data_IF_346610431119
#
_entry.id   IF_346610431119
#
_cell.length_a   1.000
_cell.length_b   1.000
_cell.length_c   1.000
_cell.angle_alpha   90.00
_cell.angle_beta   90.00
_cell.angle_gamma   90.00
#
_symmetry.space_group_name_H-M   'P 1'
#
loop_
_entity.id
_entity.type
_entity.pdbx_description
1 polymer ?
#
# COMPACT_ATOMS: atom_id res chain seq x y z
N UNK A 1 -26.32 22.74 -15.56
CA UNK A 1 -25.67 21.75 -14.88
C UNK A 1 -24.69 20.99 -16.37
N UNK A 2 -23.55 21.13 -16.35
CA UNK A 2 -22.98 20.65 -17.45
C UNK A 2 -22.47 19.05 -17.04
N UNK A 3 -22.51 18.17 -17.62
CA UNK A 3 -21.94 16.52 -17.82
C UNK A 3 -21.18 16.32 -18.54
N UNK A 4 -19.54 16.73 -18.05
CA UNK A 4 -18.82 16.20 -18.45
C UNK A 4 -18.53 14.39 -18.30
N UNK A 5 -17.71 13.98 -19.58
CA UNK A 5 -17.51 12.51 -19.10
C UNK A 5 -15.77 12.20 -18.46
N UNK A 6 -15.79 12.21 -16.88
CA UNK A 6 -14.82 11.61 -16.68
C UNK A 6 -13.82 10.87 -17.34
N UNK A 7 -12.96 11.19 -18.10
CA UNK A 7 -11.67 10.02 -18.42
C UNK A 7 -10.76 9.92 -17.79
N UNK A 8 -10.16 8.45 -17.20
CA UNK A 8 -8.96 8.11 -16.48
C UNK A 8 -7.80 8.51 -16.74
N UNK A 9 -7.21 9.39 -16.01
CA UNK A 9 -5.82 9.39 -16.48
C UNK A 9 -4.89 8.35 -15.55
N UNK A 10 -5.27 7.97 -15.31
CA UNK A 10 -4.48 6.03 -14.63
C UNK A 10 -3.48 5.80 -15.52
N UNK A 11 -1.93 5.41 -15.29
CA UNK A 11 -1.32 4.94 -16.03
C UNK A 11 -1.31 3.62 -15.78
N UNK A 12 -2.36 2.72 -16.08
CA UNK A 12 -2.70 1.07 -15.80
C UNK A 12 -1.24 0.33 -16.30
N UNK A 13 -0.36 0.63 -17.19
CA UNK A 13 0.80 -0.07 -17.43
C UNK A 13 1.41 0.08 -16.35
N UNK A 14 1.57 0.99 -15.01
CA UNK A 14 3.18 1.05 -14.69
C UNK A 14 2.27 -0.12 -13.41
N UNK A 15 1.36 -0.14 -12.95
CA UNK A 15 0.28 -0.86 -11.93
C UNK A 15 0.24 -2.49 -12.13
N UNK A 16 0.26 -2.57 -14.03
CA UNK A 16 -0.27 -3.80 -14.44
C UNK A 16 0.25 -4.92 -13.17
N UNK A 17 1.74 -5.21 -13.60
CA UNK A 17 2.44 -5.84 -12.82
C UNK A 17 2.35 -6.46 -10.87
N UNK A 18 1.57 -5.50 -10.41
CA UNK A 18 0.65 -5.34 -8.87
C UNK A 18 -0.79 -5.78 -8.99
N UNK A 19 -1.06 -5.92 -10.06
CA UNK A 19 -2.41 -6.40 -10.13
C UNK A 19 -2.93 -6.87 -9.05
N UNK A 20 -2.33 -8.35 -8.58
CA UNK A 20 -2.62 -9.37 -7.50
C UNK A 20 -2.96 -8.56 -6.22
N UNK A 21 -2.09 -7.54 -5.71
CA UNK A 21 -1.88 -6.80 -4.57
C UNK A 21 -3.05 -6.08 -4.00
N UNK A 22 -4.12 -6.21 -2.88
CA UNK A 22 -5.10 -5.77 -2.97
C UNK A 22 -5.32 -5.22 -1.44
N UNK A 23 -3.72 -5.54 -0.75
CA UNK A 23 -3.87 -4.87 0.78
C UNK A 23 -2.46 -5.52 1.15
N UNK A 24 -2.30 -4.45 2.34
CA UNK A 24 -1.34 -5.35 2.89
C UNK A 24 -1.41 -6.38 3.90
N UNK A 25 -2.68 -7.21 4.18
CA UNK A 25 -3.01 -8.52 4.58
C UNK A 25 -2.07 -8.68 5.94
N UNK A 26 -2.82 -7.79 6.33
CA UNK A 26 -2.67 -7.68 7.83
C UNK A 26 -3.64 -7.96 8.84
N UNK A 27 -3.50 -8.75 10.28
CA UNK A 27 -4.29 -8.63 11.01
C UNK A 27 -4.54 -7.61 11.69
N UNK A 28 -5.82 -7.45 12.49
CA UNK A 28 -6.68 -6.61 13.33
C UNK A 28 -5.47 -5.79 14.65
N UNK A 29 -4.86 -7.33 15.19
CA UNK A 29 -3.43 -6.82 15.70
C UNK A 29 -2.40 -5.98 15.15
N UNK A 30 -2.42 -5.97 13.80
CA UNK A 30 -0.72 -5.09 13.06
C UNK A 30 -0.27 -6.47 12.40
N UNK A 31 -0.17 -8.00 13.20
CA UNK A 31 0.76 -8.80 12.34
C UNK A 31 0.10 -9.18 11.17
N UNK A 32 1.00 -9.51 10.09
CA UNK A 32 1.38 -9.92 8.86
C UNK A 32 1.14 -11.35 8.72
N UNK A 33 0.40 -11.65 8.20
CA UNK A 33 -0.28 -13.06 7.57
C UNK A 33 0.50 -13.71 6.37
N UNK A 34 0.99 -14.90 6.72
CA UNK A 34 2.49 -15.31 5.91
C UNK A 34 2.18 -15.26 4.32
N UNK A 35 0.51 -15.79 4.01
CA UNK A 35 0.27 -15.50 2.55
C UNK A 35 -1.36 -14.79 2.69
N UNK A 36 -1.90 -13.41 2.27
CA UNK A 36 -2.78 -12.72 2.15
C UNK A 36 -2.66 -11.64 1.54
N UNK A 37 -4.08 -11.60 0.73
CA UNK A 37 -4.35 -9.74 0.07
C UNK A 37 -3.36 -10.02 -1.08
N UNK A 38 -2.47 -10.99 -1.79
CA UNK A 38 -1.99 -10.88 -3.04
C UNK A 38 -0.05 -10.76 -2.50
N UNK A 39 -0.25 -11.16 -1.27
CA UNK A 39 1.53 -10.56 -0.70
C UNK A 39 2.08 -11.74 -0.09
N UNK A 40 2.98 -12.31 -0.08
CA UNK A 40 3.37 -13.35 0.46
C UNK A 40 4.89 -12.99 1.32
N UNK A 41 4.87 -13.21 2.36
CA UNK A 41 6.17 -12.93 3.13
C UNK A 41 5.35 -11.65 3.65
N UNK A 42 7.75 -11.20 3.51
CA UNK A 42 7.90 -9.24 3.70
C UNK A 42 7.11 -8.91 5.32
N UNK A 43 6.40 -9.72 6.30
CA UNK A 43 6.17 -9.61 7.47
C UNK A 43 6.25 -8.19 7.66
N UNK A 44 7.74 -8.32 8.26
CA UNK A 44 8.16 -6.92 9.05
C UNK A 44 8.09 -5.35 8.03
N UNK A 45 7.74 -5.82 6.93
CA UNK A 45 8.17 -4.53 5.93
C UNK A 45 6.56 -4.34 5.80
N UNK A 46 5.59 -4.83 6.06
CA UNK A 46 4.26 -5.37 5.63
C UNK A 46 3.31 -4.66 6.82
N UNK A 47 4.11 -4.92 8.06
CA UNK A 47 3.65 -4.19 9.36
C UNK A 47 4.40 -2.87 9.97
N UNK A 48 5.65 -2.58 9.02
CA UNK A 48 6.44 -1.56 9.17
C UNK A 48 4.94 -0.44 8.55
N UNK A 49 4.67 -1.14 6.97
CA UNK A 49 3.99 0.02 6.52
C UNK A 49 2.54 0.01 6.95
N UNK A 50 1.98 -1.04 7.84
CA UNK A 50 0.79 -0.71 8.17
C UNK A 50 0.61 0.44 9.78
N UNK A 51 1.73 0.36 10.44
CA UNK A 51 1.99 1.55 11.39
C UNK A 51 2.17 3.19 10.14
N UNK A 52 2.78 2.72 9.50
CA UNK A 52 3.41 4.04 8.36
C UNK A 52 1.46 4.43 8.03
N UNK A 53 0.63 3.57 7.82
CA UNK A 53 -1.14 3.87 7.08
C UNK A 53 -1.55 4.33 8.52
N UNK A 54 -1.22 3.91 9.35
CA UNK A 54 -2.30 4.44 11.02
C UNK A 54 -1.47 6.25 11.27
N UNK A 55 -0.15 6.34 11.35
CA UNK A 55 0.23 7.65 11.34
C UNK A 55 -0.40 8.60 10.15
N UNK A 56 -0.93 8.12 9.05
CA UNK A 56 -1.51 8.89 8.02
C UNK A 56 -2.95 9.11 8.40
N UNK A 57 -3.63 8.11 9.02
CA UNK A 57 -5.09 8.08 9.16
C UNK A 57 -5.45 8.91 10.30
N UNK A 58 -4.33 9.21 11.26
CA UNK A 58 -3.75 9.82 12.82
C UNK A 58 -3.47 11.36 12.24
N UNK A 59 -3.24 11.37 11.24
CA UNK A 59 -3.23 12.86 10.70
C UNK A 59 -1.51 13.19 11.37
N UNK A 60 -0.61 11.85 11.72
CA UNK A 60 0.74 11.87 12.24
C UNK A 60 1.80 11.96 11.38
N UNK A 61 1.78 11.95 10.22
CA UNK A 61 2.81 11.82 9.10
C UNK A 61 3.03 13.35 8.70
N UNK A 62 3.01 14.24 9.26
CA UNK A 62 3.01 15.89 8.71
C UNK A 62 4.43 15.80 8.53
N UNK A 63 5.08 16.45 7.74
CA UNK A 63 6.88 16.84 7.29
C UNK A 63 7.57 15.66 7.47
N UNK A 64 6.62 13.92 7.37
CA UNK A 64 7.73 12.83 7.43
C UNK A 64 8.14 12.45 5.54
N UNK A 65 8.84 11.59 5.77
CA UNK A 65 9.20 11.31 4.76
C UNK A 65 9.02 9.16 4.72
N UNK A 66 8.90 8.69 4.02
CA UNK A 66 9.55 7.32 4.39
C UNK A 66 10.74 6.76 3.03
N UNK A 67 11.58 5.83 3.55
CA UNK A 67 12.33 5.02 2.39
C UNK A 67 12.06 3.70 1.94
N UNK A 68 11.65 3.41 1.84
CA UNK A 68 11.88 1.91 1.39
C UNK A 68 13.10 1.41 0.70
N UNK A 69 13.90 0.79 1.58
CA UNK A 69 15.29 0.54 1.23
C UNK A 69 15.53 -1.18 1.33
N UNK A 70 16.21 -2.15 0.15
CA UNK A 70 16.07 -3.20 0.12
C UNK A 70 16.92 -3.79 -0.97
N UNK A 71 16.86 -5.13 -1.63
CA UNK A 71 17.90 -4.89 -2.89
C UNK A 71 17.12 -4.92 -3.85
N UNK A 72 17.18 -5.42 -4.95
CA UNK A 72 16.69 -5.47 -6.52
C UNK A 72 15.90 -6.90 -6.25
N UNK A 73 14.55 -7.01 -6.31
CA UNK A 73 13.54 -8.20 -6.48
C UNK A 73 14.24 -8.73 -8.08
#
# INVERSE_FOLDING_TARGET
MRIEEVTSTKHAHRVASHSHIKGLGLNEDGSAKEIFMGMVGQEKAREAAGYVVELIRCKRMAGKALLLAGEAA
#
